data_IF_694914021107
#
_entry.id   IF_694914021107
#
_cell.length_a   1.000
_cell.length_b   1.000
_cell.length_c   1.000
_cell.angle_alpha   90.00
_cell.angle_beta   90.00
_cell.angle_gamma   90.00
#
_symmetry.space_group_name_H-M   'P 1'
#
loop_
_entity.id
_entity.type
_entity.pdbx_description
1 polymer ?
#
# COMPACT_ATOMS: atom_id res chain seq x y z
N UNK A 1 5.45 -21.31 -1.30
CA UNK A 1 4.45 -20.31 -1.16
C UNK A 1 4.58 -19.23 -1.93
N UNK A 2 4.16 -18.30 -2.44
CA UNK A 2 3.94 -16.72 -2.79
C UNK A 2 3.60 -16.33 -1.37
N UNK A 3 4.10 -15.49 -0.79
CA UNK A 3 4.09 -14.15 0.18
C UNK A 3 2.73 -13.68 0.06
N UNK A 4 2.13 -13.37 1.02
CA UNK A 4 1.25 -12.55 0.99
C UNK A 4 1.02 -11.02 0.03
N UNK A 5 0.15 -10.86 -0.71
CA UNK A 5 -0.14 -9.50 -1.26
C UNK A 5 -0.84 -8.14 -0.64
N UNK A 6 -1.01 -7.43 -0.92
CA UNK A 6 -1.22 -6.34 0.24
C UNK A 6 -1.78 -5.10 -1.51
N UNK A 7 -2.52 -6.13 -1.71
CA UNK A 7 -3.13 -5.20 -3.09
C UNK A 7 -4.32 -3.79 -2.60
N UNK A 8 -5.34 -4.31 -1.36
CA UNK A 8 -6.11 -3.28 -0.72
C UNK A 8 -6.22 -3.88 1.15
N UNK A 9 -6.66 -3.06 1.21
CA UNK A 9 -7.21 -2.69 2.98
C UNK A 9 -8.29 -3.88 3.09
N UNK A 10 -9.20 -3.86 2.28
CA UNK A 10 -10.11 -5.07 2.68
C UNK A 10 -10.02 -6.49 2.42
N UNK A 11 -8.74 -6.52 1.91
CA UNK A 11 -8.56 -7.64 1.75
C UNK A 11 -7.52 -8.74 2.31
N UNK A 12 -6.89 -7.94 3.55
CA UNK A 12 -6.64 -8.36 4.78
C UNK A 12 -7.26 -7.85 5.68
N UNK A 13 -7.26 -9.43 6.67
CA UNK A 13 -8.03 -9.66 8.34
C UNK A 13 -7.74 -8.35 8.96
N UNK A 14 -8.16 -7.75 10.11
CA UNK A 14 -8.14 -6.69 11.02
C UNK A 14 -7.02 -7.00 11.52
N UNK A 15 -6.20 -8.39 12.38
CA UNK A 15 -5.46 -8.42 13.08
C UNK A 15 -3.99 -8.73 12.23
N UNK A 16 -4.42 -8.35 10.65
CA UNK A 16 -2.96 -8.69 9.93
C UNK A 16 -2.40 -7.09 9.88
N UNK A 17 -3.47 -6.43 9.19
CA UNK A 17 -3.44 -4.72 9.49
C UNK A 17 -3.05 -3.95 10.68
N UNK A 18 -3.51 -4.83 11.81
CA UNK A 18 -3.38 -4.45 12.63
C UNK A 18 -1.73 -4.73 13.10
N UNK A 19 -1.19 -5.80 13.46
CA UNK A 19 0.44 -6.21 12.81
C UNK A 19 1.06 -5.36 12.22
N UNK A 20 0.73 -4.92 11.30
CA UNK A 20 1.60 -4.27 10.25
C UNK A 20 1.56 -3.06 10.88
N UNK A 21 0.70 -2.01 11.40
CA UNK A 21 0.43 -0.94 12.14
C UNK A 21 1.68 -0.91 13.82
N UNK A 22 1.28 -2.11 14.49
CA UNK A 22 2.10 -1.90 15.35
C UNK A 22 3.63 -2.38 15.54
N UNK A 23 4.02 -3.50 14.32
CA UNK A 23 5.41 -2.99 13.45
C UNK A 23 6.27 -1.54 13.06
N UNK A 24 5.48 -1.22 12.30
CA UNK A 24 5.69 0.56 12.16
C UNK A 24 5.57 0.87 13.32
N UNK A 25 5.06 1.17 14.30
CA UNK A 25 5.12 2.05 15.71
C UNK A 25 6.55 1.41 16.27
N UNK A 26 6.72 0.00 16.40
CA UNK A 26 7.80 -0.61 17.03
C UNK A 26 9.24 -0.19 16.55
N UNK A 27 8.79 -0.33 15.16
CA UNK A 27 10.25 0.35 13.98
C UNK A 27 10.31 2.12 14.15
N UNK A 28 9.93 2.64 13.96
CA UNK A 28 9.33 3.81 14.55
C UNK A 28 10.50 4.72 15.33
N UNK A 29 9.60 3.59 16.49
CA UNK A 29 10.60 4.31 18.03
C UNK A 29 11.80 3.02 18.35
N UNK A 30 11.85 2.27 17.57
CA UNK A 30 13.77 1.82 17.88
C UNK A 30 14.69 2.76 16.91
N UNK A 31 14.36 3.61 16.22
CA UNK A 31 14.92 4.45 14.68
C UNK A 31 15.01 6.02 15.60
N UNK A 32 13.96 5.65 16.61
CA UNK A 32 14.37 7.14 17.56
C UNK A 32 16.14 7.79 17.30
N UNK A 33 16.15 8.78 16.90
CA UNK A 33 17.54 9.55 16.69
C UNK A 33 18.50 9.12 15.96
N UNK A 34 18.24 8.00 15.14
CA UNK A 34 19.01 7.48 14.28
C UNK A 34 19.45 8.19 12.63
N UNK A 35 20.49 8.44 12.15
CA UNK A 35 20.48 8.69 11.14
C UNK A 35 19.82 8.18 10.17
N UNK A 36 18.80 8.19 9.01
CA UNK A 36 18.14 8.26 8.36
C UNK A 36 18.24 6.84 7.85
N UNK A 37 19.98 6.90 6.97
CA UNK A 37 20.48 5.36 6.49
C UNK A 37 20.97 4.32 7.29
N UNK A 38 20.92 4.45 8.75
CA UNK A 38 20.93 3.09 9.22
C UNK A 38 20.57 1.98 9.02
N UNK A 39 21.41 1.08 9.01
CA UNK A 39 20.09 -0.18 8.51
C UNK A 39 19.81 -1.14 10.04
N UNK A 40 18.88 -1.57 9.82
CA UNK A 40 18.35 -1.81 11.61
C UNK A 40 19.01 -3.17 11.78
N UNK A 41 18.86 -3.39 12.65
CA UNK A 41 19.52 -4.64 13.56
C UNK A 41 19.54 -5.92 13.36
N UNK A 42 19.90 -6.41 12.72
CA UNK A 42 19.68 -8.19 12.09
C UNK A 42 19.38 -7.99 11.15
N UNK A 43 19.14 -6.60 10.03
CA UNK A 43 19.12 -7.01 8.62
C UNK A 43 18.17 -7.68 7.51
N UNK A 44 16.53 -7.50 8.63
CA UNK A 44 15.58 -8.46 8.22
C UNK A 44 15.47 -8.42 7.11
N UNK A 45 15.89 -8.04 5.82
CA UNK A 45 15.69 -7.92 4.24
C UNK A 45 16.92 -8.01 3.94
N UNK A 46 18.09 -8.48 4.76
CA UNK A 46 19.23 -8.30 4.01
C UNK A 46 19.43 -9.91 2.64
N UNK A 47 19.81 -9.43 1.34
CA UNK A 47 19.65 -10.24 0.26
C UNK A 47 18.37 -9.63 -0.65
N UNK A 48 17.31 -9.63 0.17
CA UNK A 48 16.21 -9.48 -0.57
C UNK A 48 15.98 -8.31 -1.64
N UNK A 49 15.78 -8.46 -2.58
CA UNK A 49 15.42 -7.32 -3.93
C UNK A 49 13.46 -6.82 -4.11
N UNK A 50 13.19 -5.79 -3.78
CA UNK A 50 12.26 -5.05 -4.11
C UNK A 50 12.10 -4.58 -5.39
N UNK A 51 11.78 -4.88 -6.60
CA UNK A 51 11.49 -4.08 -7.76
C UNK A 51 10.16 -2.87 -8.01
N UNK A 52 10.09 -1.67 -7.94
CA UNK A 52 9.38 -1.06 -8.05
C UNK A 52 9.23 -0.58 -9.43
N UNK A 53 7.85 -0.40 -9.74
CA UNK A 53 7.31 -0.15 -11.01
C UNK A 53 6.37 0.89 -11.19
N UNK A 54 6.42 1.83 -11.51
CA UNK A 54 5.92 2.91 -11.86
C UNK A 54 5.64 3.68 -13.34
N UNK A 55 3.84 3.36 -13.46
CA UNK A 55 3.20 4.05 -14.42
C UNK A 55 3.11 5.70 -14.71
N UNK A 56 2.97 5.89 -13.55
CA UNK A 56 3.13 7.33 -13.65
C UNK A 56 4.29 7.88 -12.60
N UNK A 57 5.30 8.95 -12.48
CA UNK A 57 6.04 9.19 -11.14
C UNK A 57 5.36 9.41 -10.15
N UNK A 58 5.94 9.58 -9.01
CA UNK A 58 5.95 9.09 -7.77
C UNK A 58 7.28 9.64 -6.68
N UNK A 59 7.64 10.75 -6.68
CA UNK A 59 8.78 10.91 -5.62
C UNK A 59 8.44 10.49 -4.26
N UNK A 60 7.51 10.55 -3.41
CA UNK A 60 7.08 10.50 -2.13
C UNK A 60 7.11 8.79 -2.31
N UNK A 61 6.25 8.23 -2.81
CA UNK A 61 6.18 6.81 -2.95
C UNK A 61 7.40 5.96 -3.21
N UNK A 62 8.49 6.86 -4.20
CA UNK A 62 9.95 6.03 -4.38
C UNK A 62 10.16 5.89 -3.33
N UNK A 63 10.89 7.44 -2.90
CA UNK A 63 11.90 7.26 -1.83
C UNK A 63 11.08 6.89 -0.56
N UNK A 64 9.69 6.32 -0.07
CA UNK A 64 9.31 5.92 1.43
C UNK A 64 9.59 4.26 1.09
N UNK A 65 9.34 3.58 -0.29
CA UNK A 65 9.83 2.16 -0.25
C UNK A 65 11.26 2.08 -0.12
N UNK A 66 11.88 2.99 -1.50
CA UNK A 66 13.64 2.84 -1.52
C UNK A 66 14.22 2.89 -0.30
N UNK A 67 13.82 3.45 1.00
CA UNK A 67 14.25 4.00 2.13
C UNK A 67 14.18 2.93 3.21
N UNK A 68 12.54 2.08 2.85
CA UNK A 68 12.44 1.46 3.64
C UNK A 68 12.89 -0.26 3.83
N UNK A 69 13.63 -0.12 2.38
CA UNK A 69 14.50 -1.07 1.65
C UNK A 69 15.83 -1.30 2.63
N UNK A 70 16.36 -0.30 2.23
CA UNK A 70 17.45 0.32 2.88
C UNK A 70 17.66 -0.06 3.98
N UNK A 71 16.68 0.47 4.94
CA UNK A 71 17.18 0.90 6.27
C UNK A 71 16.49 -1.03 6.76
N UNK A 72 15.44 -1.54 6.16
CA UNK A 72 15.94 -2.91 6.53
C UNK A 72 16.65 -3.88 5.56
N UNK A 73 17.81 -3.71 5.22
CA UNK A 73 19.05 -4.29 4.71
C UNK A 73 19.01 -4.78 3.50
N UNK A 74 18.07 -4.39 2.71
CA UNK A 74 18.00 -5.31 1.40
C UNK A 74 17.67 -3.94 0.55
N UNK A 75 17.82 -4.12 -1.20
CA UNK A 75 18.06 -3.63 -2.05
C UNK A 75 16.66 -3.18 -3.16
N UNK A 76 16.88 -2.28 -3.89
CA UNK A 76 15.12 -1.57 -4.35
C UNK A 76 15.72 -1.44 -6.06
N UNK A 77 15.27 -2.29 -6.96
CA UNK A 77 15.11 -1.78 -8.68
C UNK A 77 14.08 -0.95 -8.78
N UNK A 78 13.79 0.87 -9.54
CA UNK A 78 13.48 1.25 -9.74
C UNK A 78 13.06 0.96 -11.16
N UNK A 79 11.79 0.76 -11.63
CA UNK A 79 11.40 0.94 -13.25
C UNK A 79 10.48 2.28 -14.25
N UNK A 80 10.74 3.17 -14.67
CA UNK A 80 9.24 3.90 -15.02
C UNK A 80 8.88 3.44 -16.23
N UNK A 81 7.45 4.00 -16.31
CA UNK A 81 7.33 3.87 -17.68
C UNK A 81 7.66 4.13 -19.08
N UNK A 82 8.64 4.49 -19.18
CA UNK A 82 9.61 4.40 -20.27
C UNK A 82 10.55 3.34 -20.53
N UNK A 83 11.12 2.86 -19.03
CA UNK A 83 11.99 1.68 -18.94
C UNK A 83 11.51 0.49 -19.31
N UNK A 84 10.14 0.20 -18.72
CA UNK A 84 8.91 -0.66 -19.11
C UNK A 84 8.57 -0.99 -20.61
N UNK A 85 8.18 -2.30 -21.13
CA UNK A 85 7.95 -2.68 -21.92
C UNK A 85 6.17 -3.06 -21.64
N UNK A 86 5.22 -3.40 -20.66
CA UNK A 86 3.94 -3.39 -20.63
C UNK A 86 3.46 -2.26 -21.46
N UNK A 87 2.80 -2.92 -22.18
CA UNK A 87 1.51 -2.95 -23.45
C UNK A 87 2.57 -2.15 -24.51
N UNK A 88 3.44 -2.37 -24.65
CA UNK A 88 4.71 -2.40 -26.07
C UNK A 88 5.19 -3.66 -26.83
N UNK A 89 4.73 -4.74 -25.72
CA UNK A 89 5.24 -5.75 -26.75
C UNK A 89 4.64 -7.24 -25.81
N UNK A 90 5.11 -6.69 -24.20
CA UNK A 90 5.01 -7.77 -23.34
C UNK A 90 3.74 -7.94 -22.48
N UNK A 91 3.18 -8.96 -21.94
CA UNK A 91 2.12 -9.25 -21.36
C UNK A 91 2.11 -8.67 -20.03
N UNK A 92 0.87 -8.20 -19.23
CA UNK A 92 1.79 -8.21 -17.54
C UNK A 92 1.90 -10.01 -17.28
N UNK A 93 1.11 -11.07 -17.22
CA UNK A 93 1.09 -12.00 -17.33
C UNK A 93 2.66 -12.62 -17.29
N UNK A 94 3.99 -12.11 -18.73
CA UNK A 94 4.54 -12.89 -18.83
C UNK A 94 6.01 -12.13 -17.87
N UNK A 95 5.85 -10.31 -17.83
CA UNK A 95 6.26 -9.51 -17.37
C UNK A 95 6.54 -9.98 -15.73
N UNK A 96 5.11 -10.57 -15.18
CA UNK A 96 4.92 -11.34 -13.83
C UNK A 96 5.57 -11.94 -13.35
N UNK A 97 5.62 -13.19 -14.26
CA UNK A 97 6.04 -14.37 -14.23
C UNK A 97 7.94 -14.29 -14.12
N UNK A 98 8.37 -13.33 -15.33
CA UNK A 98 9.35 -13.13 -15.47
C UNK A 98 10.21 -12.49 -14.26
N UNK A 99 9.65 -11.47 -13.79
CA UNK A 99 10.49 -10.19 -12.82
C UNK A 99 10.15 -11.43 -11.31
N UNK A 100 9.25 -11.73 -11.28
CA UNK A 100 8.93 -13.42 -9.96
C UNK A 100 10.51 -14.00 -9.63
N UNK A 101 10.89 -14.29 -10.92
CA UNK A 101 12.62 -14.91 -10.86
C UNK A 101 13.36 -14.32 -10.74
N UNK A 102 13.85 -12.56 -10.91
CA UNK A 102 14.56 -11.84 -10.48
C UNK A 102 14.16 -11.13 -9.19
N UNK A 103 13.46 -11.07 -8.21
CA UNK A 103 13.05 -10.08 -7.35
C UNK A 103 12.30 -10.83 -5.97
N UNK A 104 12.53 -10.55 -5.16
CA UNK A 104 11.19 -11.04 -4.03
C UNK A 104 10.30 -10.12 -3.53
N UNK A 105 10.04 -9.11 -4.14
CA UNK A 105 8.71 -8.56 -3.86
C UNK A 105 8.78 -7.72 -5.47
N UNK A 106 7.55 -7.23 -5.30
CA UNK A 106 7.15 -6.25 -6.42
C UNK A 106 6.40 -5.16 -5.56
N UNK A 107 6.60 -4.17 -6.14
CA UNK A 107 5.72 -2.59 -5.58
C UNK A 107 5.37 -2.08 -7.24
N UNK A 108 3.99 -1.73 -7.44
CA UNK A 108 3.16 -1.79 -8.51
C UNK A 108 2.64 -0.33 -8.41
N UNK A 109 2.92 0.97 -8.85
CA UNK A 109 2.08 2.17 -8.76
C UNK A 109 1.66 2.04 -10.42
N UNK A 110 0.14 2.03 -10.65
CA UNK A 110 -0.27 2.06 -11.72
C UNK A 110 -1.08 2.93 -12.16
N UNK A 111 -2.04 3.23 -13.03
CA UNK A 111 -3.17 4.17 -13.51
C UNK A 111 -4.32 2.91 -13.02
N UNK A 112 -4.38 2.00 -13.74
CA UNK A 112 -5.45 1.12 -13.03
C UNK A 112 -5.57 -0.17 -12.61
N UNK A 113 -6.16 -0.28 -12.03
CA UNK A 113 -6.32 -1.19 -10.78
C UNK A 113 -6.14 -2.82 -11.19
N UNK A 114 -7.02 -2.76 -12.22
CA UNK A 114 -6.77 -4.31 -12.59
C UNK A 114 -5.33 -4.63 -13.08
N UNK A 115 -4.96 -3.93 -13.33
CA UNK A 115 -2.93 -4.02 -14.08
C UNK A 115 -2.71 -4.51 -12.82
N UNK A 116 -2.53 -4.19 -11.46
CA UNK A 116 -1.96 -4.73 -10.47
C UNK A 116 -2.56 -5.86 -9.82
N UNK A 117 -4.16 -6.05 -10.12
CA UNK A 117 -4.19 -7.18 -9.82
C UNK A 117 -4.12 -8.45 -11.16
N UNK A 118 -4.17 -8.20 -12.33
CA UNK A 118 -3.11 -9.27 -13.09
C UNK A 118 -2.27 -9.20 -12.75
N UNK A 119 -1.38 -8.51 -12.12
CA UNK A 119 0.13 -9.13 -11.63
C UNK A 119 0.21 -9.48 -10.59
N UNK A 120 -0.46 -9.66 -9.74
CA UNK A 120 -0.63 -10.18 -8.38
C UNK A 120 -0.72 -11.74 -8.73
N UNK A 121 -2.08 -12.09 -9.93
CA UNK A 121 -2.26 -13.26 -10.33
C UNK A 121 -1.36 -13.98 -10.75
N UNK A 122 -0.70 -13.98 -11.59
CA UNK A 122 0.41 -14.47 -12.47
C UNK A 122 1.84 -14.23 -11.36
N UNK A 123 2.57 -13.14 -10.43
CA UNK A 123 3.50 -13.11 -9.95
C UNK A 123 3.69 -14.68 -8.66
N UNK A 124 4.96 -14.94 -8.40
CA UNK A 124 5.14 -15.97 -7.83
C UNK A 124 5.71 -15.04 -6.57
N UNK A 125 5.58 -13.99 -6.28
CA UNK A 125 6.68 -13.06 -4.78
C UNK A 125 5.33 -12.04 -4.84
N UNK A 126 4.66 -11.64 -3.31
CA UNK A 126 4.64 -10.48 -3.17
C UNK A 126 4.07 -9.42 -4.10
N UNK A 127 3.00 -8.68 -4.16
CA UNK A 127 2.97 -7.82 -4.86
C UNK A 127 2.13 -6.59 -4.30
N UNK A 128 2.52 -5.39 -4.05
CA UNK A 128 2.26 -4.06 -2.87
C UNK A 128 1.41 -2.82 -4.22
N UNK A 129 0.26 -2.88 -3.47
CA UNK A 129 -0.41 -1.95 -4.70
C UNK A 129 0.10 -0.40 -3.74
N UNK A 130 1.30 0.28 -4.26
CA UNK A 130 1.77 1.71 -4.16
C UNK A 130 0.65 2.83 -4.26
N UNK A 131 -0.45 2.61 -4.99
CA UNK A 131 -1.33 3.37 -5.76
C UNK A 131 -1.96 3.05 -6.64
N UNK A 132 -3.48 3.23 -6.73
CA UNK A 132 -4.03 3.27 -8.29
C UNK A 132 -4.81 4.51 -8.59
N UNK A 133 -6.31 4.08 -9.93
CA UNK A 133 -7.25 4.72 -9.76
C UNK A 133 -7.95 4.68 -8.77
N UNK A 134 -7.99 3.37 -8.49
CA UNK A 134 -9.36 3.18 -7.18
C UNK A 134 -9.10 3.09 -5.96
N UNK A 135 -7.58 2.65 -5.35
CA UNK A 135 -7.31 2.70 -4.15
C UNK A 135 -5.90 3.31 -3.65
N UNK A 136 -5.70 3.36 -2.57
CA UNK A 136 -4.13 3.64 -2.03
C UNK A 136 -3.84 3.49 -0.13
N UNK A 137 -3.75 2.30 -0.34
CA UNK A 137 -3.70 1.32 0.97
C UNK A 137 -2.91 1.68 1.58
N UNK A 138 -1.64 1.95 1.30
CA UNK A 138 -0.11 2.28 1.79
C UNK A 138 -0.23 3.63 2.62
N UNK A 139 -1.44 4.47 2.00
CA UNK A 139 -1.46 6.23 2.81
C UNK A 139 -2.10 5.51 3.58
N UNK A 140 -3.29 5.05 3.56
CA UNK A 140 -4.01 4.81 5.17
C UNK A 140 -3.44 4.66 6.28
N UNK A 141 -2.55 3.38 5.52
CA UNK A 141 -1.83 2.61 7.00
C UNK A 141 -1.07 3.97 8.29
N UNK A 142 -0.06 4.80 6.87
CA UNK A 142 0.29 5.82 7.66
C UNK A 142 -0.74 6.89 8.49
N UNK A 143 -1.66 7.08 7.78
CA UNK A 143 -2.94 8.27 7.99
C UNK A 143 -3.04 7.77 9.28
N UNK A 144 -3.29 6.60 9.70
CA UNK A 144 -4.08 5.62 10.53
C UNK A 144 -2.76 5.25 11.68
N UNK A 145 -1.67 5.19 11.51
CA UNK A 145 -0.30 5.48 12.61
C UNK A 145 -0.32 6.84 13.01
N UNK A 146 -0.82 7.60 12.20
CA UNK A 146 -0.34 9.31 12.20
C UNK A 146 -1.37 9.52 13.67
N UNK A 147 -2.59 8.77 13.36
CA UNK A 147 -3.68 9.76 14.27
C UNK A 147 -3.54 8.44 15.39
N UNK A 148 -2.92 7.72 15.60
CA UNK A 148 -2.16 6.68 17.01
C UNK A 148 -1.57 7.19 17.65
N UNK A 149 -0.77 8.31 16.89
CA UNK A 149 0.60 9.21 17.19
C UNK A 149 0.36 10.32 18.20
N UNK A 150 -1.20 10.34 17.33
CA UNK A 150 -1.73 11.92 17.99
C UNK A 150 -2.70 11.37 19.26
N UNK A 151 -2.49 10.82 19.78
CA UNK A 151 -3.52 10.01 20.93
C UNK A 151 -5.28 9.68 20.48
N UNK A 152 -5.26 9.70 19.06
CA UNK A 152 -6.60 9.10 18.72
C UNK A 152 -6.81 7.74 18.53
N UNK A 153 -7.70 6.77 19.52
CA UNK A 153 -7.68 5.31 19.81
C UNK A 153 -9.04 5.33 18.23
N UNK A 154 -7.95 4.52 17.72
CA UNK A 154 -9.19 4.26 16.29
C UNK A 154 -10.54 3.59 16.36
N UNK A 155 -10.65 2.70 17.22
CA UNK A 155 -12.23 1.88 17.84
C UNK A 155 -12.63 2.95 18.41
N UNK A 156 -13.91 3.08 17.41
CA UNK A 156 -14.58 4.17 18.30
C UNK A 156 -14.68 5.66 17.65
N UNK A 157 -13.37 5.56 16.72
CA UNK A 157 -13.17 7.50 16.73
C UNK A 157 -13.79 7.54 15.76
N UNK A 158 -14.62 8.95 15.72
CA UNK A 158 -15.50 9.80 14.73
C UNK A 158 -14.66 10.46 13.61
N UNK A 159 -14.19 10.03 12.26
CA UNK A 159 -13.18 11.02 11.43
C UNK A 159 -14.25 11.59 10.26
N UNK A 160 -13.67 12.83 9.68
CA UNK A 160 -14.37 13.23 8.77
C UNK A 160 -13.64 13.09 7.65
N UNK A 161 -14.44 13.24 6.20
CA UNK A 161 -13.33 13.14 5.15
C UNK A 161 -14.25 14.31 4.57
N UNK A 162 -13.43 15.31 3.97
CA UNK A 162 -14.02 16.36 3.41
C UNK A 162 -13.80 16.54 1.94
N UNK A 163 -14.08 16.34 0.61
CA UNK A 163 -13.67 16.68 -0.68
C UNK A 163 -14.34 15.95 -1.60
N UNK A 164 -13.03 15.38 -2.33
CA UNK A 164 -13.33 14.55 -3.77
C UNK A 164 -13.54 13.18 -3.29
N UNK A 165 -14.59 12.27 -3.44
CA UNK A 165 -14.66 10.85 -3.08
C UNK A 165 -13.58 9.97 -3.85
N UNK A 166 -12.00 10.04 -4.19
CA UNK A 166 -11.09 9.87 -4.98
C UNK A 166 -11.03 8.40 -4.43
N UNK A 167 -9.59 7.85 -4.62
CA UNK A 167 -8.99 6.38 -4.19
C UNK A 167 -8.72 6.52 -2.57
N UNK A 168 -8.35 7.19 -2.11
CA UNK A 168 -7.72 8.11 -0.62
C UNK A 168 -9.24 7.67 0.07
N UNK A 169 -10.53 8.57 -0.30
CA UNK A 169 -11.05 8.46 0.28
C UNK A 169 -11.93 6.88 0.41
N UNK A 170 -12.06 6.15 -0.27
CA UNK A 170 -12.51 4.59 -0.93
C UNK A 170 -11.52 3.68 0.04
N UNK A 171 -10.02 3.89 0.05
CA UNK A 171 -9.52 3.62 1.26
C UNK A 171 -9.49 3.59 2.47
N UNK A 172 -10.22 4.83 2.93
CA UNK A 172 -10.38 5.40 4.01
C UNK A 172 -11.75 4.22 4.78
N UNK A 173 -12.86 4.60 3.86
CA UNK A 173 -13.87 4.07 3.95
C UNK A 173 -13.58 2.59 4.19
N UNK A 174 -12.82 2.05 3.28
CA UNK A 174 -12.36 0.68 3.47
C UNK A 174 -11.89 -0.05 4.99
N UNK A 175 -11.23 1.27 5.77
CA UNK A 175 -10.11 0.74 6.78
C UNK A 175 -10.78 1.29 8.20
N UNK A 176 -12.75 1.87 7.79
CA UNK A 176 -13.14 1.96 9.03
C UNK A 176 -13.54 0.79 9.21
N UNK A 177 -14.31 0.11 8.43
CA UNK A 177 -14.62 -1.41 9.07
C UNK A 177 -13.96 -1.99 9.87
N UNK A 178 -12.36 -2.38 9.02
CA UNK A 178 -11.34 -3.16 9.94
C UNK A 178 -11.27 -2.71 11.04
N UNK A 179 -10.86 -1.27 11.53
CA UNK A 179 -9.91 -0.71 12.40
C UNK A 179 -11.27 -0.19 13.66
N UNK A 180 -12.63 -0.65 13.45
CA UNK A 180 -13.97 -0.03 13.89
C UNK A 180 -14.04 1.97 13.89
N UNK A 181 -13.53 2.40 13.15
CA UNK A 181 -13.71 3.80 13.35
C UNK A 181 -15.07 4.06 12.70
N UNK A 182 -15.58 5.22 12.66
CA UNK A 182 -17.02 5.48 11.91
C UNK A 182 -15.90 6.99 10.98
N UNK A 183 -16.23 6.98 9.62
CA UNK A 183 -15.50 7.48 8.47
C UNK A 183 -17.25 8.79 7.93
N UNK A 184 -17.31 9.73 8.60
CA UNK A 184 -18.54 10.73 7.90
C UNK A 184 -17.92 11.32 6.50
N UNK A 185 -18.83 10.83 5.41
CA UNK A 185 -17.91 11.65 4.08
C UNK A 185 -18.83 12.25 3.69
N UNK A 186 -18.41 13.96 3.77
CA UNK A 186 -18.82 14.72 3.23
C UNK A 186 -18.25 15.52 1.54
N UNK A 187 -19.05 15.12 0.64
CA UNK A 187 -18.42 15.58 -1.22
C UNK A 187 -19.54 16.07 -1.42
N UNK A 188 -19.20 17.25 -2.60
CA UNK A 188 -20.32 17.48 -3.80
C UNK A 188 -20.46 16.38 -4.67
N UNK A 189 -21.75 16.01 -4.93
CA UNK A 189 -22.86 14.81 -5.23
C UNK A 189 -22.18 14.29 -6.41
N UNK A 190 -21.60 15.27 -7.12
CA UNK A 190 -20.93 15.19 -8.42
C UNK A 190 -19.26 14.21 -8.14
N UNK A 191 -18.87 14.39 -7.26
CA UNK A 191 -17.75 14.11 -6.80
C UNK A 191 -17.92 12.48 -5.61
N UNK A 192 -19.25 12.07 -4.98
CA UNK A 192 -19.39 10.64 -4.35
C UNK A 192 -18.57 9.97 -4.72
N UNK A 193 -18.35 8.49 -3.59
CA UNK A 193 -17.44 7.94 -3.72
C UNK A 193 -18.22 7.14 -4.73
N UNK A 194 -17.25 5.79 -5.54
CA UNK A 194 -17.86 4.55 -6.22
C UNK A 194 -19.32 4.25 -5.12
N UNK A 195 -20.26 3.42 -5.76
CA UNK A 195 -21.23 3.04 -4.71
C UNK A 195 -20.52 1.38 -4.72
N UNK A 196 -19.78 1.22 -5.23
CA UNK A 196 -19.10 0.45 -5.16
C UNK A 196 -18.39 0.01 -3.63
N UNK A 197 -17.57 0.97 -3.64
CA UNK A 197 -16.84 1.19 -2.09
C UNK A 197 -17.57 1.66 -1.05
N UNK A 198 -18.66 1.80 -0.99
CA UNK A 198 -19.77 2.31 -0.26
C UNK A 198 -20.24 1.03 -0.04
N UNK A 199 -20.72 0.00 -0.96
CA UNK A 199 -20.94 -1.87 -0.39
C UNK A 199 -20.07 -2.25 0.28
N UNK A 200 -18.76 -2.15 -0.25
CA UNK A 200 -17.78 -2.50 0.82
C UNK A 200 -17.31 -2.24 2.16
N UNK A 201 -17.36 -0.82 1.99
CA UNK A 201 -17.17 -0.61 3.24
C UNK A 201 -18.56 -0.75 3.98
N UNK A 202 -19.65 -0.50 3.89
CA UNK A 202 -20.89 -1.35 4.86
C UNK A 202 -20.67 -3.01 5.06
N UNK A 203 -20.42 -3.87 4.30
CA UNK A 203 -20.25 -5.08 4.71
C UNK A 203 -19.26 -5.52 5.33
N UNK A 204 -18.42 -5.17 5.76
CA UNK A 204 -17.17 -4.59 6.32
C UNK A 204 -17.55 -3.71 7.76
N UNK A 205 -18.54 -3.51 7.73
CA UNK A 205 -19.34 -3.06 8.73
C UNK A 205 -20.14 -3.72 9.86
N UNK A 206 -20.03 -4.43 10.71
CA UNK A 206 -21.10 -5.83 11.06
C UNK A 206 -22.28 -5.06 11.71
#
# INVERSE_FOLDING_TARGET
MAGRHFIDIWHLDHLELREILDMAHAMKAARKGWPKGRVDDGAPLEGHTLAMLFEKASTRTRFSFDMAMRQLGGSSITATAGDMQLGRGETIEDTARVLSRYVDAVMIRANDHSDVEAFAEFASVPVINGLTDRSHPCQIMADLMTLEEHGVTLRGARLAWVGDGNNVCASFMHAAGKFGFTLAVGTPARYAPDDEDLDIARETQG
#
